data_IF_889419222508
#
_entry.id   IF_889419222508
#
_cell.length_a   1.000
_cell.length_b   1.000
_cell.length_c   1.000
_cell.angle_alpha   90.00
_cell.angle_beta   90.00
_cell.angle_gamma   90.00
#
_symmetry.space_group_name_H-M   'P 1'
#
loop_
_entity.id
_entity.type
_entity.pdbx_description
1 polymer ?
#
# COMPACT_ATOMS: atom_id res chain seq x y z
N UNK A 1 16.88 -24.63 -0.51
CA UNK A 1 16.50 -23.52 -0.14
C UNK A 1 15.48 -24.17 1.25
N UNK A 2 15.91 -22.81 2.06
CA UNK A 2 15.24 -23.31 3.45
C UNK A 2 14.23 -22.69 3.15
N UNK A 3 12.90 -23.02 3.73
CA UNK A 3 11.14 -23.00 3.60
C UNK A 3 10.77 -21.75 4.03
N UNK A 4 11.57 -21.78 5.20
CA UNK A 4 11.62 -20.24 5.84
C UNK A 4 12.20 -18.87 4.76
N UNK A 5 13.02 -18.94 4.07
CA UNK A 5 13.64 -17.64 2.87
C UNK A 5 12.61 -17.27 2.27
N UNK A 6 12.31 -15.89 1.90
CA UNK A 6 11.58 -15.72 1.04
C UNK A 6 12.20 -15.82 -0.43
N UNK A 7 11.49 -16.50 -1.30
CA UNK A 7 11.82 -16.94 -2.65
C UNK A 7 12.24 -15.69 -3.38
N UNK A 8 11.32 -14.75 -3.14
CA UNK A 8 11.19 -13.69 -4.29
C UNK A 8 12.32 -13.14 -4.26
N UNK A 9 13.47 -12.62 -5.05
CA UNK A 9 14.32 -11.84 -5.39
C UNK A 9 14.07 -10.33 -6.41
N UNK A 10 15.36 -9.84 -6.30
CA UNK A 10 15.04 -8.62 -6.90
C UNK A 10 15.27 -8.71 -8.67
N UNK A 11 14.61 -7.98 -9.19
CA UNK A 11 14.74 -8.08 -10.69
C UNK A 11 16.36 -8.66 -11.43
N UNK A 12 16.36 -9.85 -12.23
CA UNK A 12 17.50 -10.40 -12.86
C UNK A 12 18.28 -8.93 -13.66
N UNK A 13 19.31 -9.17 -13.54
CA UNK A 13 20.27 -8.34 -14.17
C UNK A 13 19.78 -8.51 -15.53
N UNK A 14 19.82 -7.22 -16.49
CA UNK A 14 19.73 -7.39 -18.11
C UNK A 14 18.84 -7.87 -18.60
N UNK A 15 17.35 -8.19 -18.17
CA UNK A 15 15.92 -8.38 -17.79
C UNK A 15 15.30 -7.50 -18.79
N UNK A 16 14.92 -7.07 -19.75
CA UNK A 16 14.55 -6.02 -20.11
C UNK A 16 12.75 -6.39 -20.09
N UNK A 17 12.75 -5.45 -19.12
CA UNK A 17 11.25 -4.70 -18.01
C UNK A 17 10.28 -3.88 -18.97
N UNK A 18 10.73 -3.47 -20.41
CA UNK A 18 9.84 -2.52 -20.75
C UNK A 18 8.51 -3.15 -21.52
N UNK A 19 8.63 -4.50 -21.62
CA UNK A 19 7.77 -5.63 -21.65
C UNK A 19 6.87 -6.23 -21.11
N UNK A 20 7.28 -5.44 -19.44
CA UNK A 20 6.48 -5.97 -18.15
C UNK A 20 4.92 -6.08 -18.78
N UNK A 21 4.25 -6.96 -18.04
CA UNK A 21 2.94 -6.50 -18.28
C UNK A 21 2.24 -5.61 -17.16
N UNK A 22 1.63 -4.76 -18.30
CA UNK A 22 1.19 -3.30 -18.14
C UNK A 22 -0.32 -3.05 -17.72
N UNK A 23 -1.11 -2.71 -16.56
CA UNK A 23 -2.13 -2.37 -16.61
C UNK A 23 -2.38 -0.43 -16.92
N UNK A 24 -3.36 -0.18 -17.80
CA UNK A 24 -3.56 1.39 -18.05
C UNK A 24 -4.62 1.51 -17.05
N UNK A 25 -4.53 2.40 -16.04
CA UNK A 25 -5.30 2.99 -15.35
C UNK A 25 -5.80 4.29 -16.15
N UNK A 26 -7.07 4.22 -16.30
CA UNK A 26 -7.70 5.71 -16.97
C UNK A 26 -7.79 6.82 -15.98
N UNK A 27 -7.12 7.82 -16.32
CA UNK A 27 -7.56 9.38 -16.21
C UNK A 27 -9.59 9.16 -15.27
N UNK A 28 -9.47 10.15 -14.34
CA UNK A 28 -10.99 10.16 -13.95
C UNK A 28 -11.13 9.11 -13.19
N UNK A 29 -10.63 7.74 -12.73
CA UNK A 29 -10.93 6.97 -11.69
C UNK A 29 -10.69 7.31 -10.65
N UNK A 30 -11.33 6.35 -9.58
CA UNK A 30 -11.37 7.41 -7.93
C UNK A 30 -10.99 6.29 -7.37
N UNK A 31 -9.67 6.71 -6.56
CA UNK A 31 -8.54 6.01 -5.85
C UNK A 31 -8.64 6.31 -4.36
N UNK A 32 -8.61 5.64 -3.78
CA UNK A 32 -8.79 5.63 -1.97
C UNK A 32 -7.33 5.82 -1.55
N UNK A 33 -7.14 7.03 -0.51
CA UNK A 33 -5.94 6.62 0.69
C UNK A 33 -6.34 7.04 2.04
N UNK A 34 -5.47 6.25 2.63
CA UNK A 34 -4.99 6.62 4.50
C UNK A 34 -4.04 7.66 4.23
N UNK A 35 -4.21 8.72 4.81
CA UNK A 35 -2.72 9.50 5.20
C UNK A 35 -2.96 10.27 6.41
N UNK A 36 -1.75 10.73 6.92
CA UNK A 36 -1.90 11.59 8.00
C UNK A 36 -2.49 12.92 7.89
N UNK A 37 -3.73 13.71 8.64
CA UNK A 37 -3.92 15.08 8.52
C UNK A 37 -3.39 16.31 8.12
N UNK A 38 -1.50 15.80 8.50
CA UNK A 38 -0.98 16.88 8.40
C UNK A 38 -0.02 16.64 6.79
N UNK A 39 -0.59 16.19 5.99
CA UNK A 39 0.02 15.70 5.09
C UNK A 39 -1.00 16.03 4.03
N UNK A 40 -0.61 16.34 2.48
CA UNK A 40 -1.73 16.48 1.50
C UNK A 40 -2.04 15.62 0.70
N UNK A 41 -3.28 15.02 0.62
CA UNK A 41 -3.73 14.01 -0.29
C UNK A 41 -2.87 13.16 -1.35
N UNK A 42 -2.23 14.20 -2.08
CA UNK A 42 -1.21 13.80 -3.13
C UNK A 42 -0.01 13.85 -2.48
N UNK A 43 0.40 13.56 -1.25
CA UNK A 43 1.95 13.33 -0.82
C UNK A 43 2.28 12.13 -1.58
N UNK A 44 3.79 12.39 -1.83
CA UNK A 44 4.28 11.11 -2.75
C UNK A 44 5.92 10.95 -1.63
N UNK A 45 5.53 9.97 -0.87
CA UNK A 45 6.48 9.46 0.20
C UNK A 45 7.50 8.98 -1.15
N UNK A 46 9.75 9.36 0.15
CA UNK A 46 10.26 9.06 -0.32
C UNK A 46 11.57 8.15 0.35
N UNK A 47 10.89 7.83 1.80
CA UNK A 47 11.41 7.13 2.85
C UNK A 47 11.80 5.81 2.29
N UNK A 48 12.43 5.39 3.22
CA UNK A 48 12.78 3.46 2.75
C UNK A 48 12.00 2.73 3.45
N UNK A 49 10.78 3.05 4.03
CA UNK A 49 10.02 2.11 5.08
C UNK A 49 8.86 1.39 4.32
N UNK A 50 8.50 1.77 2.99
CA UNK A 50 7.83 1.15 2.54
C UNK A 50 7.65 0.51 1.18
N UNK A 51 6.70 -0.92 0.72
CA UNK A 51 7.00 -1.51 -0.24
C UNK A 51 7.94 -1.22 -2.09
N UNK A 52 6.96 -0.30 -2.06
CA UNK A 52 7.21 0.15 -3.84
C UNK A 52 7.72 1.69 -3.61
N UNK A 53 8.34 1.95 -2.59
CA UNK A 53 8.68 3.54 -2.61
C UNK A 53 10.20 3.97 -3.25
N UNK A 54 9.79 4.71 -4.49
CA UNK A 54 11.32 5.36 -4.96
C UNK A 54 12.09 6.39 -3.84
N UNK A 55 13.06 6.14 -4.15
CA UNK A 55 13.71 7.30 -3.58
C UNK A 55 14.15 8.47 -4.42
N UNK A 56 14.51 9.76 -3.21
CA UNK A 56 14.51 11.21 -3.93
C UNK A 56 15.56 10.75 -5.67
N UNK A 57 15.45 11.93 -6.43
CA UNK A 57 13.99 13.08 -6.27
C UNK A 57 12.66 12.16 -6.53
N UNK A 58 12.39 11.14 -6.56
CA UNK A 58 11.21 10.81 -7.25
C UNK A 58 10.60 10.01 -5.38
N UNK A 59 9.28 9.68 -5.74
CA UNK A 59 8.46 9.26 -4.32
C UNK A 59 7.68 8.49 -5.01
N UNK A 60 6.79 7.69 -4.05
CA UNK A 60 5.15 6.85 -4.77
C UNK A 60 4.20 7.40 -3.49
N UNK A 61 3.03 7.50 -4.29
CA UNK A 61 1.79 7.97 -3.85
C UNK A 61 0.80 6.53 -3.81
N UNK A 62 0.59 5.71 -2.51
CA UNK A 62 0.08 4.67 -2.24
C UNK A 62 -1.67 5.12 -2.50
N UNK A 63 -2.53 4.14 -3.35
CA UNK A 63 -3.83 4.00 -3.44
C UNK A 63 -4.41 2.94 -3.38
N UNK A 64 -5.55 2.85 -3.11
CA UNK A 64 -6.88 1.73 -3.33
C UNK A 64 -7.73 1.75 -3.94
N UNK A 65 -7.92 0.68 -4.02
CA UNK A 65 -9.90 0.91 -5.17
C UNK A 65 -10.72 0.68 -4.02
N UNK A 66 -10.68 0.54 -2.28
CA UNK A 66 -12.08 0.91 -1.69
C UNK A 66 -11.14 1.86 -0.36
N UNK A 67 -11.92 2.13 0.23
CA UNK A 67 -11.83 2.72 1.86
C UNK A 67 -11.50 1.66 2.97
N UNK A 68 -11.85 0.47 2.61
CA UNK A 68 -11.82 0.00 3.47
C UNK A 68 -10.52 -1.32 2.90
N UNK A 69 -10.14 -1.23 2.06
CA UNK A 69 -8.90 -1.97 1.23
C UNK A 69 -7.70 -0.85 1.67
N UNK A 70 -7.69 0.65 1.41
CA UNK A 70 -6.83 1.68 2.23
C UNK A 70 -6.85 1.55 3.70
N UNK A 71 -7.65 1.60 4.62
CA UNK A 71 -7.51 1.40 5.72
C UNK A 71 -7.09 0.26 6.38
N UNK A 72 -7.39 -1.11 6.27
CA UNK A 72 -6.34 -1.89 6.24
C UNK A 72 -4.63 -2.63 6.12
N UNK A 73 -4.86 -1.67 4.86
CA UNK A 73 -3.04 -1.85 4.93
C UNK A 73 -2.66 -0.90 5.70
N UNK A 74 -3.27 0.33 6.17
CA UNK A 74 -3.11 1.17 7.06
C UNK A 74 -2.85 0.39 9.09
N UNK A 75 -4.02 -0.30 8.82
CA UNK A 75 -3.64 -0.93 10.29
C UNK A 75 -3.44 -2.44 10.65
N UNK A 76 -2.89 -3.02 9.08
CA UNK A 76 -2.77 -4.55 9.45
C UNK A 76 -1.52 -5.18 10.69
N UNK A 77 -0.77 -4.30 10.54
CA UNK A 77 0.07 -4.86 11.60
C UNK A 77 -0.23 -4.66 12.94
N UNK A 78 -0.88 -3.84 13.29
CA UNK A 78 -1.55 -3.16 14.50
C UNK A 78 -2.38 -4.61 14.99
N UNK A 79 -3.69 -4.49 14.12
CA UNK A 79 -4.81 -5.06 14.69
C UNK A 79 -4.18 -6.97 13.99
N UNK A 80 -3.50 -7.28 13.56
CA UNK A 80 -2.83 -8.44 13.25
C UNK A 80 -2.38 -8.97 14.89
N UNK A 81 -1.61 -7.69 15.24
CA UNK A 81 -0.84 -8.22 16.55
C UNK A 81 -1.21 -7.64 17.75
N UNK A 82 -2.57 -6.91 17.58
CA UNK A 82 -3.41 -6.27 18.96
C UNK A 82 -5.04 -6.63 18.64
N UNK A 83 -5.22 -7.10 18.25
CA UNK A 83 -6.83 -7.12 17.36
C UNK A 83 -7.90 -5.67 17.48
N UNK A 84 -6.73 -4.39 18.08
CA UNK A 84 -7.62 -3.18 18.04
C UNK A 84 -6.53 -1.89 17.37
N UNK A 85 -7.17 -0.76 17.42
CA UNK A 85 -6.74 0.41 17.05
C UNK A 85 -6.82 1.89 17.78
N UNK A 86 -5.54 1.98 18.15
CA UNK A 86 -5.46 3.49 18.80
C UNK A 86 -6.21 4.98 18.59
N UNK A 87 -7.31 5.41 19.48
CA UNK A 87 -7.59 6.33 19.04
C UNK A 87 -7.02 7.72 18.39
N UNK A 88 -5.52 7.91 18.81
CA UNK A 88 -5.06 8.49 19.04
C UNK A 88 -4.56 8.44 17.10
N UNK A 89 -3.64 7.31 17.36
CA UNK A 89 -3.57 7.13 15.85
C UNK A 89 -4.73 7.35 14.64
N UNK A 90 -6.15 6.37 15.13
CA UNK A 90 -7.21 7.12 13.82
C UNK A 90 -7.36 8.84 13.84
N UNK A 91 -7.65 8.78 15.07
CA UNK A 91 -7.50 10.68 15.07
C UNK A 91 -6.55 11.37 14.02
N UNK A 92 -5.11 10.85 14.03
CA UNK A 92 -4.43 11.66 13.41
C UNK A 92 -4.49 11.04 11.41
N UNK A 93 -5.36 10.65 11.12
CA UNK A 93 -5.66 10.27 9.50
C UNK A 93 -7.20 10.51 9.35
N UNK A 94 -6.93 10.44 7.87
CA UNK A 94 -8.27 10.24 6.90
C UNK A 94 -8.18 9.24 5.80
N UNK A 95 -9.15 9.08 5.54
CA UNK A 95 -9.39 8.21 4.19
C UNK A 95 -9.92 9.30 3.16
N UNK A 96 -9.01 9.75 1.94
CA UNK A 96 -9.16 10.47 1.15
C UNK A 96 -9.85 9.89 -0.49
N UNK A 97 -10.51 10.42 -1.24
CA UNK A 97 -11.20 9.65 -2.46
C UNK A 97 -10.30 10.87 -3.35
N UNK A 98 -9.41 10.23 -3.97
CA UNK A 98 -8.22 10.76 -5.18
C UNK A 98 -9.01 10.49 -6.61
N UNK A 99 -9.23 11.57 -7.20
CA UNK A 99 -9.51 11.45 -9.25
C UNK A 99 -7.82 11.07 -10.07
N UNK A 100 -7.85 10.64 -10.52
CA UNK A 100 -6.43 9.97 -11.16
C UNK A 100 -6.12 11.36 -12.07
N UNK A 101 -5.62 12.44 -12.20
CA UNK A 101 -5.39 13.58 -12.84
C UNK A 101 -5.18 12.96 -14.32
N UNK A 102 -4.30 12.12 -14.61
CA UNK A 102 -3.74 11.60 -15.75
C UNK A 102 -4.03 9.99 -16.03
N UNK A 103 -3.82 9.44 -17.11
CA UNK A 103 -4.02 7.86 -17.22
C UNK A 103 -2.54 7.38 -17.11
N UNK A 104 -2.46 6.41 -16.32
CA UNK A 104 -0.69 5.74 -15.79
C UNK A 104 -0.77 4.33 -16.68
N UNK A 105 0.49 4.40 -17.05
CA UNK A 105 0.60 2.94 -16.84
C UNK A 105 1.70 1.73 -16.45
N UNK A 106 0.90 1.14 -15.12
CA UNK A 106 1.52 0.74 -14.19
C UNK A 106 2.13 -0.73 -14.79
N UNK A 107 2.87 -0.97 -13.77
CA UNK A 107 3.47 -2.59 -14.02
C UNK A 107 2.45 -3.56 -12.87
N UNK A 108 1.89 -4.74 -13.68
CA UNK A 108 0.75 -5.45 -13.11
C UNK A 108 1.38 -6.45 -12.48
N UNK A 109 1.98 -6.62 -11.23
CA UNK A 109 2.80 -7.51 -10.51
C UNK A 109 2.38 -8.47 -9.70
N UNK A 110 0.80 -8.42 -10.01
CA UNK A 110 -0.52 -9.37 -9.24
C UNK A 110 -0.96 -10.17 -10.56
N UNK A 111 -0.02 -10.65 -12.01
CA UNK A 111 -1.04 -11.09 -12.77
C UNK A 111 -0.09 -12.34 -13.45
N UNK A 112 -0.48 -13.41 -13.58
CA UNK A 112 0.00 -14.47 -14.19
C UNK A 112 1.62 -14.21 -15.09
N UNK A 113 1.61 -13.33 -15.68
CA UNK A 113 2.37 -12.79 -16.50
C UNK A 113 3.83 -11.97 -16.12
N UNK A 114 3.67 -12.32 -15.00
CA UNK A 114 4.38 -11.14 -14.03
C UNK A 114 5.97 -12.39 -14.08
N UNK A 115 5.37 -13.43 -13.59
CA UNK A 115 5.76 -15.07 -13.43
C UNK A 115 6.95 -14.93 -13.90
N UNK A 116 7.00 -15.40 -15.47
CA UNK A 116 8.25 -14.84 -16.51
C UNK A 116 9.33 -14.10 -16.16
N UNK A 117 9.39 -12.92 -15.54
CA UNK A 117 9.98 -12.01 -14.88
C UNK A 117 10.30 -11.92 -13.59
N UNK A 118 10.30 -13.42 -13.01
CA UNK A 118 10.31 -13.93 -11.66
C UNK A 118 9.72 -13.16 -10.29
N UNK A 119 8.68 -12.18 -10.95
CA UNK A 119 7.70 -12.01 -9.72
C UNK A 119 6.51 -13.22 -9.48
N UNK A 120 6.84 -13.39 -8.20
CA UNK A 120 5.28 -14.76 -7.43
C UNK A 120 4.45 -13.28 -6.68
N UNK A 121 3.73 -13.90 -5.70
CA UNK A 121 2.61 -13.55 -4.94
C UNK A 121 3.46 -13.01 -3.55
N UNK A 122 4.43 -13.16 -3.15
CA UNK A 122 5.63 -12.97 -2.20
C UNK A 122 6.18 -11.53 -2.48
N UNK A 123 5.85 -10.80 -3.35
CA UNK A 123 6.90 -9.68 -3.82
C UNK A 123 5.56 -8.71 -2.98
N UNK A 124 4.24 -9.49 -3.13
CA UNK A 124 2.93 -8.11 -2.58
C UNK A 124 3.24 -8.05 -1.14
N UNK A 125 3.57 -9.22 -0.49
CA UNK A 125 3.94 -9.00 1.29
C UNK A 125 4.74 -9.97 2.45
N UNK A 126 5.86 -9.78 1.54
CA UNK A 126 7.13 -10.04 1.87
C UNK A 126 7.40 -8.72 2.70
N UNK A 127 8.16 -9.23 4.06
CA UNK A 127 8.70 -8.07 4.73
C UNK A 127 10.04 -7.14 4.59
N UNK A 128 11.02 -7.93 3.46
CA UNK A 128 12.54 -6.92 3.30
C UNK A 128 11.97 -6.21 1.63
N UNK A 129 11.96 -4.98 2.24
CA UNK A 129 11.64 -3.82 1.62
C UNK A 129 12.57 -3.40 -0.07
N UNK A 130 14.11 -3.96 1.01
CA UNK A 130 14.82 -3.29 -0.39
C UNK A 130 14.77 -4.23 -1.89
N UNK A 131 13.96 -5.10 -1.39
CA UNK A 131 13.95 -6.21 -3.42
C UNK A 131 12.49 -5.41 -4.09
N UNK A 132 11.47 -4.99 -3.17
CA UNK A 132 10.25 -4.87 -3.63
C UNK A 132 10.50 -2.98 -4.26
N UNK A 133 11.39 -2.63 -3.35
CA UNK A 133 11.95 -1.20 -3.90
C UNK A 133 12.57 -1.16 -5.19
N UNK A 134 13.50 -2.28 -5.54
CA UNK A 134 14.22 -2.10 -6.20
C UNK A 134 13.83 -2.80 -7.88
N UNK A 135 12.54 -3.22 -7.52
CA UNK A 135 11.78 -3.60 -8.38
C UNK A 135 10.44 -2.67 -8.60
N UNK A 136 10.56 -1.40 -7.78
CA UNK A 136 10.29 0.22 -8.33
C UNK A 136 10.53 0.51 -9.23
N UNK A 137 12.00 1.19 -8.93
CA UNK A 137 13.07 1.51 -9.58
C UNK A 137 13.50 1.17 -10.71
N UNK A 138 13.42 -0.45 -11.01
CA UNK A 138 13.61 -1.00 -12.56
C UNK A 138 12.38 -0.53 -13.21
N UNK A 139 11.59 -1.05 -12.74
CA UNK A 139 10.41 -0.61 -13.55
C UNK A 139 9.59 0.97 -13.48
N UNK A 140 10.19 1.78 -12.78
CA UNK A 140 10.26 3.22 -13.21
C UNK A 140 11.35 3.32 -14.60
N UNK A 141 12.35 2.80 -14.56
CA UNK A 141 13.76 3.15 -15.44
C UNK A 141 12.74 2.67 -16.67
N UNK A 142 12.46 1.27 -16.57
CA UNK A 142 11.56 0.79 -17.91
C UNK A 142 10.14 1.82 -18.28
N UNK A 143 10.06 3.04 -17.75
CA UNK A 143 8.96 3.46 -18.43
C UNK A 143 7.39 3.75 -17.79
N UNK A 144 7.28 2.48 -16.66
CA UNK A 144 6.71 2.97 -15.79
C UNK A 144 6.21 3.55 -14.74
N UNK A 145 4.75 3.99 -14.50
CA UNK A 145 4.32 5.16 -14.10
C UNK A 145 3.81 4.92 -12.79
N UNK A 146 3.45 3.72 -12.39
CA UNK A 146 3.35 3.16 -11.02
C UNK A 146 3.44 1.32 -10.71
N UNK A 147 2.86 0.92 -9.93
CA UNK A 147 2.69 -0.22 -9.86
C UNK A 147 1.41 -0.87 -9.14
N UNK A 148 0.46 -1.57 -10.55
CA UNK A 148 -0.16 -2.43 -10.10
C UNK A 148 -0.72 -3.77 -8.89
N UNK A 149 -1.08 -3.78 -7.87
CA UNK A 149 -0.68 -4.91 -7.13
C UNK A 149 -1.98 -5.47 -6.08
N UNK A 150 -1.82 -7.51 -5.81
CA UNK A 150 -2.88 -6.73 -4.65
C UNK A 150 -2.28 -6.64 -3.22
N UNK A 151 -3.50 -5.72 -2.19
CA UNK A 151 -2.96 -5.41 -0.88
C UNK A 151 -2.87 -6.46 -0.10
N UNK A 152 -1.59 -6.46 1.12
CA UNK A 152 -1.05 -7.17 1.71
C UNK A 152 -1.91 -7.66 2.81
N UNK A 153 -2.96 -6.83 3.76
CA UNK A 153 -3.82 -7.38 4.42
C UNK A 153 -5.34 -6.97 3.96
N UNK A 154 -5.53 -6.72 2.79
CA UNK A 154 -6.76 -7.09 2.31
C UNK A 154 -6.72 -8.92 1.15
N UNK A 155 -7.75 -9.89 2.35
CA UNK A 155 -7.78 -10.70 1.17
C UNK A 155 -9.07 -10.73 -0.06
N UNK A 156 -8.89 -11.67 -1.25
CA UNK A 156 -9.51 -11.33 -2.20
C UNK A 156 -9.35 -11.05 -3.34
N UNK A 157 -10.14 -11.70 -4.59
CA UNK A 157 -9.85 -11.33 -5.70
C UNK A 157 -10.44 -9.97 -6.07
N UNK A 158 -10.54 -9.41 -5.48
CA UNK A 158 -11.56 -7.82 -5.49
C UNK A 158 -10.71 -6.50 -5.25
N UNK A 159 -10.11 -6.71 -4.16
CA UNK A 159 -9.28 -5.65 -3.53
C UNK A 159 -7.67 -5.48 -4.49
N UNK A 160 -7.62 -4.18 -4.76
CA UNK A 160 -6.84 -3.75 -5.64
C UNK A 160 -6.25 -2.36 -4.90
N UNK A 161 -4.49 -2.35 -5.51
CA UNK A 161 -3.70 -1.39 -4.72
C UNK A 161 -2.68 -0.64 -5.74
N UNK A 162 -2.45 0.74 -5.77
CA UNK A 162 -1.83 0.93 -6.69
C UNK A 162 -0.87 2.06 -6.31
N UNK A 163 0.44 2.33 -6.78
CA UNK A 163 1.71 2.45 -6.26
C UNK A 163 2.11 3.59 -7.31
N UNK A 164 1.73 4.39 -7.47
CA UNK A 164 1.56 5.96 -8.46
C UNK A 164 3.28 6.78 -7.98
N UNK A 165 3.44 6.56 -9.19
CA UNK A 165 5.02 7.48 -9.08
C UNK A 165 5.11 9.05 -9.36
N UNK A 166 5.49 9.72 -8.60
CA UNK A 166 5.79 11.18 -9.58
C UNK A 166 7.41 11.57 -8.92
N UNK A 167 7.30 13.50 -8.56
CA UNK A 167 8.28 13.67 -8.03
C UNK A 167 7.81 13.78 -6.59
N UNK A 168 8.82 13.66 -5.57
CA UNK A 168 9.08 13.26 -3.90
C UNK A 168 7.80 14.63 -3.65
N UNK A 169 7.45 14.38 -2.38
CA UNK A 169 6.64 15.67 -1.53
C UNK A 169 5.23 15.68 -1.81
N UNK A 170 5.00 17.10 -1.87
CA UNK A 170 3.48 17.94 -1.83
C UNK A 170 3.12 17.60 -3.36
N UNK A 171 2.01 17.62 -4.17
CA UNK A 171 1.88 17.53 -5.54
C UNK A 171 -0.01 18.06 -5.07
N UNK A 172 -0.22 18.80 -6.10
CA UNK A 172 -1.91 19.48 -6.44
C UNK A 172 -2.69 17.83 -6.96
N UNK A 173 -3.95 18.15 -7.27
CA UNK A 173 -4.77 17.01 -7.37
C UNK A 173 -5.80 17.04 -6.89
N UNK A 174 -7.26 16.65 -7.25
CA UNK A 174 -8.52 16.32 -7.17
C UNK A 174 -8.64 15.70 -6.07
N UNK A 175 -9.55 15.89 -4.92
CA UNK A 175 -9.65 15.44 -4.28
C UNK A 175 -11.60 14.97 -4.04
N UNK A 176 -12.12 14.09 -4.83
CA UNK A 176 -13.76 14.00 -4.33
C UNK A 176 -14.57 13.87 -2.89
N UNK A 177 -13.75 13.30 -2.27
CA UNK A 177 -14.71 13.26 -0.70
C UNK A 177 -13.19 12.94 0.22
N UNK A 178 -13.27 13.40 1.44
CA UNK A 178 -12.92 12.60 2.65
C UNK A 178 -13.62 12.25 3.40
N UNK A 179 -12.97 10.89 4.58
CA UNK A 179 -13.89 10.61 6.04
C UNK A 179 -12.38 10.67 6.27
N UNK A 180 -13.62 10.86 7.92
CA UNK A 180 -12.62 10.78 8.75
C UNK A 180 -11.94 8.75 9.18
N UNK A 181 -11.33 8.78 9.74
CA UNK A 181 -10.34 7.40 9.21
C UNK A 181 -10.91 6.75 10.69
N UNK A 182 -11.07 6.81 11.53
CA UNK A 182 -12.28 6.73 12.71
C UNK A 182 -13.34 5.70 12.04
N UNK A 183 -14.42 6.49 11.54
CA UNK A 183 -15.80 6.65 10.70
C UNK A 183 -15.33 5.35 9.82
N UNK A 184 -14.37 4.93 9.02
CA UNK A 184 -13.80 3.95 8.12
C UNK A 184 -13.90 2.77 9.25
N UNK A 185 -12.85 2.80 9.82
CA UNK A 185 -12.77 1.67 10.84
C UNK A 185 -13.91 1.25 11.87
N UNK A 186 -14.80 1.89 12.43
CA UNK A 186 -16.35 1.59 12.87
C UNK A 186 -17.11 0.67 11.76
N UNK A 187 -17.09 1.27 10.67
CA UNK A 187 -18.10 0.65 9.55
C UNK A 187 -17.57 -0.24 9.45
N UNK A 188 -16.32 -1.06 9.30
CA UNK A 188 -15.39 -2.45 8.89
C UNK A 188 -15.95 -3.36 10.37
N UNK A 189 -16.42 -2.79 11.40
CA UNK A 189 -16.58 -3.80 12.81
C UNK A 189 -14.87 -3.80 13.71
N UNK A 190 -14.18 -3.03 13.47
CA UNK A 190 -12.70 -2.89 13.89
C UNK A 190 -13.25 -1.81 15.29
N UNK A 191 -12.43 -2.33 16.37
CA UNK A 191 -12.61 -1.55 17.69
C UNK A 191 -11.51 -0.53 17.94
N UNK A 192 -11.52 0.55 17.91
CA UNK A 192 -11.22 2.06 18.21
C UNK A 192 -10.74 2.19 19.80
N UNK A 193 -10.25 2.12 20.15
CA UNK A 193 -10.02 2.12 22.13
C UNK A 193 -9.19 3.71 22.04
N UNK A 194 -9.80 4.35 23.13
CA UNK A 194 -9.52 5.05 23.98
C UNK A 194 -7.97 4.82 24.99
N UNK A 195 -6.93 4.94 24.36
CA UNK A 195 -5.52 5.07 25.37
C UNK A 195 -4.50 6.40 25.16
N UNK A 196 -4.07 6.41 26.52
CA UNK A 196 -3.02 7.14 26.66
C UNK A 196 -1.60 7.18 25.54
N UNK A 197 -1.43 5.86 25.28
CA UNK A 197 -0.48 5.18 24.63
C UNK A 197 -0.45 4.08 23.51
N UNK A 198 0.68 4.01 22.62
CA UNK A 198 0.32 2.82 21.76
C UNK A 198 0.95 1.57 21.86
N UNK A 199 1.36 1.44 22.57
CA UNK A 199 2.23 0.37 23.36
C UNK A 199 2.16 -0.35 24.73
N UNK A 200 0.71 0.53 25.47
CA UNK A 200 -0.01 -0.20 26.24
C UNK A 200 -1.14 -1.32 26.08
N UNK A 201 -0.69 -2.20 25.21
CA UNK A 201 -1.79 -3.67 25.08
C UNK A 201 -1.07 -4.87 25.66
N UNK A 202 -1.56 -5.19 27.02
CA UNK A 202 -1.01 -7.03 27.44
C UNK A 202 -2.73 -7.55 26.63
N UNK A 203 -2.40 -8.25 25.94
CA UNK A 203 -3.16 -9.44 25.87
C UNK A 203 -3.19 -10.53 27.10
N UNK A 204 -4.54 -9.62 27.94
CA UNK A 204 -4.95 -10.51 28.69
C UNK A 204 -5.51 -12.29 27.85
N UNK A 205 -4.63 -13.33 28.23
CA UNK A 205 -5.41 -14.88 27.67
C UNK A 205 -6.29 -14.92 27.62
N UNK A 206 -7.38 -15.32 26.75
CA UNK A 206 -8.61 -15.96 26.22
C UNK A 206 -8.82 -16.30 27.46
N UNK A 207 -10.08 -16.13 27.97
CA UNK A 207 -10.66 -17.10 29.16
C UNK A 207 -10.38 -19.13 28.90
N UNK A 208 -10.02 -19.10 29.67
CA UNK A 208 -9.55 -21.05 29.79
C UNK A 208 -11.20 -21.07 30.08
N UNK A 209 -11.91 -21.82 29.05
CA UNK A 209 -13.07 -22.30 29.42
C UNK A 209 -13.29 -23.80 30.20
N UNK A 210 -14.25 -23.57 31.01
CA UNK A 210 -14.29 -24.52 32.19
C UNK A 210 -14.38 -26.10 31.86
#
# INVERSE_FOLDING_TARGET
MDRDEPAQQPPRQGVDLTEFPARRVEQGTRWRRTHQKKYKPWFFDSASFSRFNLSQPMGTCYLANSNEVAARESIGPDIMKTGVVAANFAQSRVVSSLVLPDPIKAAHVSTDGAFSFGVSSELCSMPNYSVTRQWAHDLQNAGFEGVWYHPRFTPGLSARALAVFGAAGEAEGEVHEETSFRKVLESMGVSVIDTDCRDEYEILDAPVDP
#
